data_IF_447954883704
#
_entry.id   IF_447954883704
#
_cell.length_a   1.000
_cell.length_b   1.000
_cell.length_c   1.000
_cell.angle_alpha   90.00
_cell.angle_beta   90.00
_cell.angle_gamma   90.00
#
_symmetry.space_group_name_H-M   'P 1'
#
loop_
_entity.id
_entity.type
_entity.pdbx_description
1 polymer ?
#
# COMPACT_ATOMS: atom_id res chain seq x y z
N UNK A 1 13.19 -15.65 16.48
CA UNK A 1 12.46 -15.33 17.31
C UNK A 1 12.63 -15.69 18.72
N UNK A 2 13.13 -16.99 18.92
CA UNK A 2 13.19 -18.01 20.01
C UNK A 2 13.74 -17.42 20.95
N UNK A 3 14.80 -16.56 20.67
CA UNK A 3 15.29 -15.30 22.21
C UNK A 3 14.39 -14.50 22.81
N UNK A 4 13.80 -13.83 21.86
CA UNK A 4 12.80 -12.99 21.90
C UNK A 4 11.52 -13.38 22.81
N UNK A 5 11.26 -14.33 22.50
CA UNK A 5 10.07 -15.21 23.01
C UNK A 5 10.33 -15.92 24.63
N UNK A 6 11.84 -15.89 24.77
CA UNK A 6 11.98 -16.75 25.96
C UNK A 6 11.08 -16.38 26.98
N UNK A 7 10.87 -17.53 27.65
CA UNK A 7 10.48 -17.60 29.09
C UNK A 7 11.26 -17.05 30.59
N UNK A 8 12.54 -17.44 29.80
CA UNK A 8 13.76 -17.32 30.69
C UNK A 8 14.11 -15.57 30.72
N UNK A 9 13.17 -14.65 31.30
CA UNK A 9 13.66 -13.34 31.17
C UNK A 9 15.37 -12.85 30.89
N UNK A 10 15.96 -13.23 31.81
CA UNK A 10 17.46 -13.09 31.25
C UNK A 10 18.40 -13.19 29.99
N UNK A 11 17.61 -14.25 29.10
CA UNK A 11 17.55 -14.51 27.89
C UNK A 11 17.25 -13.77 26.53
N UNK A 12 16.39 -13.09 27.29
CA UNK A 12 15.21 -11.60 26.27
C UNK A 12 16.80 -10.69 25.95
N UNK A 13 16.87 -10.15 24.57
CA UNK A 13 17.81 -8.98 24.42
C UNK A 13 17.17 -7.94 25.01
N UNK A 14 17.62 -7.08 25.17
CA UNK A 14 17.03 -5.84 25.91
C UNK A 14 16.98 -5.31 24.43
N UNK A 15 15.47 -4.50 24.78
CA UNK A 15 14.49 -3.35 23.34
C UNK A 15 15.39 -2.73 22.31
N UNK A 16 16.30 -2.51 22.96
CA UNK A 16 17.35 -1.58 21.79
C UNK A 16 18.09 -2.46 20.60
N UNK A 17 18.68 -3.37 21.30
CA UNK A 17 18.76 -4.88 20.25
C UNK A 17 17.70 -5.16 19.18
N UNK A 18 16.57 -5.20 19.53
CA UNK A 18 15.63 -5.80 18.61
C UNK A 18 15.95 -4.80 17.38
N UNK A 19 15.62 -4.02 17.25
CA UNK A 19 15.97 -2.96 16.06
C UNK A 19 17.36 -2.92 14.97
N UNK A 20 18.27 -3.91 15.97
CA UNK A 20 19.84 -4.57 15.30
C UNK A 20 19.49 -5.67 14.76
N UNK A 21 18.33 -6.55 14.57
CA UNK A 21 18.10 -7.82 14.53
C UNK A 21 17.80 -7.66 12.82
N UNK A 22 17.83 -8.33 11.86
CA UNK A 22 18.08 -8.30 10.50
C UNK A 22 16.38 -8.86 9.95
N UNK A 23 15.30 -8.87 11.40
CA UNK A 23 13.84 -8.98 11.25
C UNK A 23 13.33 -7.41 10.26
N UNK A 24 13.87 -6.41 10.14
CA UNK A 24 13.10 -5.05 9.77
C UNK A 24 13.63 -4.91 8.54
N UNK A 25 14.07 -5.95 7.57
CA UNK A 25 14.31 -5.71 6.18
C UNK A 25 13.30 -6.61 5.82
N UNK A 26 12.04 -6.39 6.52
CA UNK A 26 11.00 -7.17 5.80
C UNK A 26 10.36 -6.27 4.82
N UNK A 27 10.27 -7.05 3.41
CA UNK A 27 9.57 -6.10 2.31
C UNK A 27 8.12 -5.54 2.37
N UNK A 28 7.40 -5.58 3.28
CA UNK A 28 6.17 -5.59 3.79
C UNK A 28 6.46 -4.06 4.38
N UNK A 29 6.82 -4.71 5.46
CA UNK A 29 6.99 -3.30 6.56
C UNK A 29 7.73 -2.09 5.89
N UNK A 30 9.02 -2.57 4.78
CA UNK A 30 9.98 -1.20 4.08
C UNK A 30 8.86 -0.68 3.15
N UNK A 31 8.10 -1.64 2.82
CA UNK A 31 6.52 -0.49 1.68
C UNK A 31 5.81 -0.39 2.34
N UNK A 32 5.56 -0.57 3.26
CA UNK A 32 4.39 0.13 4.79
C UNK A 32 4.95 1.83 4.82
N UNK A 33 6.27 2.06 5.73
CA UNK A 33 6.73 2.41 5.47
C UNK A 33 6.88 3.93 4.90
N UNK A 34 7.85 3.25 3.05
CA UNK A 34 7.98 4.53 2.28
C UNK A 34 6.82 5.21 1.65
N UNK A 35 5.21 4.02 1.96
CA UNK A 35 4.22 4.60 1.51
C UNK A 35 3.40 5.63 2.90
N UNK A 36 3.99 5.59 3.95
CA UNK A 36 3.81 6.86 5.12
C UNK A 36 4.61 8.35 4.93
N UNK A 37 5.79 7.88 3.78
CA UNK A 37 6.91 8.81 3.91
C UNK A 37 6.44 9.58 1.97
N UNK A 38 5.77 8.88 1.56
CA UNK A 38 5.34 9.34 -0.03
C UNK A 38 5.30 10.63 -0.43
N UNK A 39 4.46 11.47 0.49
CA UNK A 39 4.65 12.72 0.42
C UNK A 39 5.71 13.42 0.25
N UNK A 40 6.23 13.14 1.20
CA UNK A 40 8.04 13.64 0.84
C UNK A 40 8.90 13.61 -0.40
N UNK A 41 8.60 12.40 -1.23
CA UNK A 41 9.07 12.48 -2.96
C UNK A 41 8.66 13.09 -3.55
N UNK A 42 9.23 13.91 -3.61
CA UNK A 42 9.48 14.99 -5.15
C UNK A 42 9.36 14.91 -6.58
N UNK A 43 10.04 13.62 -6.34
CA UNK A 43 10.06 12.88 -8.02
C UNK A 43 8.74 11.87 -8.46
N UNK A 44 7.76 12.63 -9.44
CA UNK A 44 6.60 11.69 -9.46
C UNK A 44 7.38 10.61 -10.40
N UNK A 45 8.19 10.64 -11.01
CA UNK A 45 8.04 8.89 -11.64
C UNK A 45 8.92 8.00 -10.51
N UNK A 46 9.84 8.44 -9.14
CA UNK A 46 9.55 7.75 -8.29
C UNK A 46 8.51 7.37 -7.60
N UNK A 47 7.55 8.17 -7.16
CA UNK A 47 6.14 7.91 -6.81
C UNK A 47 5.51 6.71 -7.56
N UNK A 48 5.32 6.85 -8.99
CA UNK A 48 4.51 6.36 -9.69
C UNK A 48 5.04 4.58 -9.60
N UNK A 49 6.60 4.36 -10.16
CA UNK A 49 7.02 3.40 -9.53
C UNK A 49 7.13 2.06 -8.20
N UNK A 50 7.17 3.04 -7.49
CA UNK A 50 6.70 2.61 -6.08
C UNK A 50 5.38 2.07 -6.15
N UNK A 51 4.44 3.13 -6.30
CA UNK A 51 2.72 2.63 -6.43
C UNK A 51 2.57 1.52 -7.28
N UNK A 52 2.70 1.39 -8.30
CA UNK A 52 2.43 0.72 -9.77
C UNK A 52 3.62 -0.81 -9.42
N UNK A 53 4.71 -0.84 -8.83
CA UNK A 53 5.71 -2.06 -8.91
C UNK A 53 5.81 -2.13 -7.40
N UNK A 54 6.40 -1.25 -6.59
CA UNK A 54 6.75 -1.43 -5.08
C UNK A 54 5.68 -1.99 -4.19
N UNK A 55 4.91 -1.52 -4.04
CA UNK A 55 3.20 -1.86 -3.41
C UNK A 55 2.69 -2.95 -4.02
N UNK A 56 2.67 -2.77 -5.40
CA UNK A 56 2.46 -4.41 -6.13
C UNK A 56 2.79 -5.28 -5.80
N UNK A 57 3.88 -5.79 -5.59
CA UNK A 57 5.07 -6.45 -5.60
C UNK A 57 4.75 -7.31 -4.11
N UNK A 58 4.44 -6.22 -3.28
CA UNK A 58 4.60 -6.43 -1.66
C UNK A 58 3.30 -6.51 -1.10
N UNK A 59 2.04 -5.97 -1.62
CA UNK A 59 0.98 -6.80 -1.33
C UNK A 59 0.40 -8.07 -0.63
N UNK A 60 0.76 -8.85 -1.49
CA UNK A 60 1.00 -10.27 -1.28
C UNK A 60 1.27 -10.92 -0.26
N UNK A 61 2.71 -10.43 0.44
CA UNK A 61 2.99 -10.87 1.96
C UNK A 61 2.90 -9.86 3.21
N UNK A 62 1.71 -9.03 2.55
CA UNK A 62 1.04 -7.85 3.69
C UNK A 62 0.17 -8.49 4.29
N UNK A 63 -0.36 -8.53 5.42
CA UNK A 63 -1.57 -9.21 5.97
C UNK A 63 -2.70 -7.93 5.23
N UNK A 64 -4.12 -9.01 5.16
CA UNK A 64 -5.29 -8.32 4.38
C UNK A 64 -5.53 -7.03 5.01
N UNK A 65 -5.59 -7.07 6.82
CA UNK A 65 -6.28 -6.11 7.48
C UNK A 65 -6.02 -5.04 7.14
N UNK A 66 -4.03 -5.16 7.06
CA UNK A 66 -3.37 -4.06 6.96
C UNK A 66 -3.44 -2.58 5.98
N UNK A 67 -4.48 -3.80 4.51
CA UNK A 67 -5.02 -3.25 3.75
C UNK A 67 -5.73 -2.22 3.98
N UNK A 68 -6.84 -2.82 4.38
CA UNK A 68 -7.79 -1.53 4.84
C UNK A 68 -8.11 -0.81 6.20
N UNK A 69 -6.37 -1.44 7.04
CA UNK A 69 -6.09 -0.42 8.02
C UNK A 69 -5.19 0.63 8.25
N UNK A 70 -4.35 0.47 6.84
CA UNK A 70 -3.11 1.19 6.85
C UNK A 70 -2.89 1.90 5.13
N UNK A 71 -2.90 0.87 4.11
CA UNK A 71 -2.96 1.63 2.57
C UNK A 71 -4.41 2.15 2.68
N UNK A 72 -5.46 1.57 2.50
CA UNK A 72 -6.88 2.45 1.74
C UNK A 72 -6.32 3.84 2.84
N UNK A 73 -6.53 3.93 4.16
CA UNK A 73 -6.28 5.23 4.82
C UNK A 73 -5.07 6.37 3.81
N UNK A 74 -4.65 5.84 3.90
CA UNK A 74 -3.09 6.76 2.76
C UNK A 74 -3.77 7.21 1.52
N UNK A 75 -4.01 6.05 0.93
CA UNK A 75 -4.60 6.63 -0.57
C UNK A 75 -5.90 7.55 0.02
N UNK A 76 -6.63 7.80 0.66
CA UNK A 76 -7.86 8.44 1.00
C UNK A 76 -6.88 10.00 1.18
N UNK A 77 -5.89 9.82 2.22
CA UNK A 77 -4.97 10.79 2.65
C UNK A 77 -4.20 12.14 1.77
N UNK A 78 -3.68 10.85 1.10
CA UNK A 78 -2.65 11.42 0.16
C UNK A 78 -2.69 11.89 -1.60
N UNK A 79 -4.10 10.75 -2.10
CA UNK A 79 -3.82 10.49 -3.43
C UNK A 79 -5.75 10.67 -3.84
N UNK A 80 -6.38 11.24 -3.40
CA UNK A 80 -8.12 11.35 -3.66
C UNK A 80 -8.21 12.46 -4.79
N UNK A 81 -7.25 13.24 -4.79
CA UNK A 81 -7.35 14.21 -5.74
C UNK A 81 -6.07 14.06 -6.92
N UNK A 82 -5.26 12.64 -6.88
CA UNK A 82 -4.09 12.98 -7.32
C UNK A 82 -4.28 12.06 -8.61
N UNK A 83 -5.26 12.78 -9.75
CA UNK A 83 -5.45 11.85 -10.53
C UNK A 83 -4.62 11.47 -11.34
N UNK A 84 -3.50 11.88 -11.93
CA UNK A 84 -2.06 11.45 -12.98
C UNK A 84 -1.74 10.27 -12.15
N UNK A 85 -1.72 10.03 -10.70
CA UNK A 85 -1.00 8.90 -10.09
C UNK A 85 -2.56 7.72 -9.95
N UNK A 86 -3.47 7.97 -10.68
CA UNK A 86 -4.39 6.78 -10.56
C UNK A 86 -4.34 5.31 -11.07
N UNK A 87 -3.76 5.74 -12.73
CA UNK A 87 -3.09 4.36 -13.56
C UNK A 87 -2.08 3.63 -12.51
N UNK A 88 -0.98 4.47 -11.59
CA UNK A 88 -0.33 3.66 -10.67
C UNK A 88 -0.70 3.23 -9.68
N UNK A 89 -1.94 3.41 -8.98
CA UNK A 89 -2.73 3.10 -7.94
C UNK A 89 -3.74 1.94 -8.37
N UNK A 90 -3.80 1.97 -9.44
CA UNK A 90 -5.26 1.03 -10.30
C UNK A 90 -4.35 -0.95 -10.32
N UNK A 91 -2.84 -0.72 -10.34
CA UNK A 91 -2.61 -1.93 -9.79
C UNK A 91 -2.60 -2.22 -8.63
N UNK A 92 -2.36 -1.75 -7.50
CA UNK A 92 -2.35 -2.54 -6.29
C UNK A 92 -4.04 -2.44 -6.08
N UNK A 93 -4.46 -1.88 -6.23
CA UNK A 93 -6.23 -1.94 -5.96
C UNK A 93 -7.01 -2.70 -6.40
N UNK A 94 -7.00 -3.57 -7.91
CA UNK A 94 -6.66 -4.37 -9.12
C UNK A 94 -6.73 -6.07 -7.72
N UNK A 95 -5.43 -5.75 -7.69
CA UNK A 95 -4.85 -6.76 -6.82
C UNK A 95 -5.91 -7.01 -5.47
N UNK A 96 -5.76 -5.85 -4.47
CA UNK A 96 -6.70 -5.69 -3.73
C UNK A 96 -7.91 -6.52 -3.52
N UNK A 97 -8.41 -5.81 -5.00
CA UNK A 97 -10.40 -6.47 -5.29
C UNK A 97 -10.03 -7.99 -5.48
N UNK A 98 -9.25 -8.31 -6.35
CA UNK A 98 -9.39 -9.55 -6.80
C UNK A 98 -9.05 -10.64 -5.18
N UNK A 99 -8.12 -10.41 -4.28
CA UNK A 99 -7.49 -11.16 -3.73
C UNK A 99 -8.03 -11.04 -2.16
N UNK A 100 -8.72 -9.82 -2.20
CA UNK A 100 -9.59 -10.07 -0.55
C UNK A 100 -10.57 -10.58 -0.18
N UNK A 101 -10.75 -10.99 0.82
CA UNK A 101 -11.95 -11.56 1.43
C UNK A 101 -13.42 -10.90 0.98
N UNK A 102 -14.44 -11.66 0.65
CA UNK A 102 -15.76 -11.58 0.06
C UNK A 102 -16.55 -9.80 0.87
N UNK A 103 -16.25 -10.21 1.71
CA UNK A 103 -16.80 -9.53 3.31
C UNK A 103 -16.16 -7.60 2.82
N UNK A 104 -14.33 -7.36 2.10
CA UNK A 104 -14.06 -6.31 2.27
C UNK A 104 -13.97 -6.12 0.78
N UNK A 105 -14.53 -6.32 -0.15
CA UNK A 105 -14.92 -5.58 -1.57
C UNK A 105 -15.59 -4.89 -1.37
N UNK A 106 -16.63 -3.97 -0.64
CA UNK A 106 -17.18 -2.86 -0.45
C UNK A 106 -16.07 -1.92 0.46
N UNK A 107 -15.53 -2.24 1.03
CA UNK A 107 -14.31 -1.34 1.20
C UNK A 107 -13.29 -0.45 0.17
N UNK A 108 -13.22 -1.52 -0.73
CA UNK A 108 -12.67 -0.87 -2.31
C UNK A 108 -13.33 -0.24 -2.92
N UNK A 109 -15.35 -0.45 -2.88
CA UNK A 109 -15.63 0.16 -3.95
C UNK A 109 -15.43 1.75 -4.25
N UNK A 110 -15.57 2.62 -3.21
CA UNK A 110 -15.04 3.79 -3.50
C UNK A 110 -14.09 3.98 -4.57
N UNK A 111 -12.91 3.55 -4.21
CA UNK A 111 -11.52 3.38 -4.74
C UNK A 111 -11.76 3.13 -6.60
N UNK A 112 -12.37 2.00 -6.42
CA UNK A 112 -12.75 1.54 -7.89
C UNK A 112 -13.42 2.20 -8.39
N UNK A 113 -14.83 2.90 -8.18
CA UNK A 113 -15.71 3.75 -8.31
C UNK A 113 -14.69 5.16 -9.36
N UNK A 114 -13.72 5.73 -8.48
CA UNK A 114 -13.07 6.95 -8.97
C UNK A 114 -11.99 6.27 -9.46
N UNK A 115 -11.60 5.46 -10.14
CA UNK A 115 -10.33 4.87 -11.60
C UNK A 115 -11.16 4.58 -12.04
N UNK A 116 -12.25 4.15 -12.66
CA UNK A 116 -13.44 3.82 -13.30
C UNK A 116 -13.97 4.85 -14.11
N UNK A 117 -14.05 6.00 -12.94
CA UNK A 117 -15.34 7.01 -13.36
C UNK A 117 -13.89 7.96 -14.49
N UNK A 118 -12.88 8.10 -13.50
CA UNK A 118 -11.21 9.00 -14.43
C UNK A 118 -11.30 8.50 -15.40
N UNK A 119 -10.93 7.10 -15.44
CA UNK A 119 -10.34 6.11 -16.83
C UNK A 119 -11.30 6.73 -17.98
N UNK A 120 -12.84 6.89 -17.84
CA UNK A 120 -13.88 6.97 -19.19
C UNK A 120 -13.99 8.00 -19.34
N UNK A 121 -13.95 9.42 -18.54
CA UNK A 121 -14.02 10.93 -18.95
C UNK A 121 -13.21 11.23 -20.09
N UNK A 122 -11.76 11.25 -20.19
CA UNK A 122 -10.69 11.39 -21.44
C UNK A 122 -11.23 10.98 -22.40
N UNK A 123 -12.04 9.67 -22.55
CA UNK A 123 -12.71 9.05 -24.00
C UNK A 123 -13.90 9.70 -24.57
N UNK A 124 -14.62 9.96 -23.41
CA UNK A 124 -16.05 10.62 -23.72
C UNK A 124 -15.74 11.73 -24.70
N UNK A 125 -14.60 12.77 -23.78
CA UNK A 125 -14.43 14.24 -24.51
C UNK A 125 -13.75 13.95 -25.90
N UNK A 126 -13.42 13.16 -26.25
CA UNK A 126 -12.74 13.07 -27.44
C UNK A 126 -13.74 12.54 -28.72
N UNK A 127 -14.95 11.99 -28.23
CA UNK A 127 -15.85 11.55 -29.22
C UNK A 127 -16.90 12.45 -29.87
N UNK A 128 -17.04 13.54 -28.68
CA UNK A 128 -18.01 14.50 -28.92
C UNK A 128 -17.20 15.56 -29.94
N UNK A 129 -16.06 15.78 -30.17
CA UNK A 129 -15.52 16.71 -31.13
C UNK A 129 -15.49 15.92 -33.16
#
# INVERSE_FOLDING_TARGET
MEKVLSLDVDKRPAVQFLALIKYFDEPALSALRQLDDIMQVFDPEQKNSFLSQTLHDTLPIIPENLWFTRIIPRFDEFFIDSYDLYPALSRPLFYMLEQCESHNINKLKSWINRIVYHSIQPTVSLLTL
#
